data_IF_428500701218
#
_entry.id   IF_428500701218
#
_cell.length_a   1.000
_cell.length_b   1.000
_cell.length_c   1.000
_cell.angle_alpha   90.00
_cell.angle_beta   90.00
_cell.angle_gamma   90.00
#
_symmetry.space_group_name_H-M   'P 1'
#
loop_
_entity.id
_entity.type
_entity.pdbx_description
1 polymer ?
#
# COMPACT_ATOMS: atom_id res chain seq x y z
N UNK A 1 -23.04 0.12 12.53
CA UNK A 1 -21.74 0.26 11.61
C UNK A 1 -22.02 1.90 11.00
N UNK A 2 -21.48 2.42 11.55
CA UNK A 2 -21.82 3.91 10.62
C UNK A 2 -20.37 4.19 9.76
N UNK A 3 -20.10 3.36 8.64
CA UNK A 3 -19.04 4.01 8.02
C UNK A 3 -20.14 4.55 6.62
N UNK A 4 -20.13 6.12 6.70
CA UNK A 4 -20.85 6.47 5.92
C UNK A 4 -19.56 6.72 4.97
N UNK A 5 -19.51 5.42 3.97
CA UNK A 5 -18.81 5.77 2.81
C UNK A 5 -18.98 6.96 1.96
N UNK A 6 -18.61 8.35 2.31
CA UNK A 6 -18.43 9.42 1.43
C UNK A 6 -16.96 9.38 1.75
N UNK A 7 -16.61 9.70 0.43
CA UNK A 7 -14.93 9.89 0.36
C UNK A 7 -14.11 11.10 1.62
N UNK A 8 -12.95 10.42 1.76
CA UNK A 8 -12.34 11.02 2.71
C UNK A 8 -11.81 12.64 2.48
N UNK A 9 -12.48 13.80 3.67
CA UNK A 9 -12.85 14.89 3.30
C UNK A 9 -11.30 15.47 3.01
N UNK A 10 -11.25 15.35 1.31
CA UNK A 10 -9.76 15.78 0.81
C UNK A 10 -9.71 17.50 0.55
N UNK A 11 -11.27 17.94 0.77
CA UNK A 11 -11.92 19.11 0.18
C UNK A 11 -11.11 20.06 1.11
N UNK A 12 -10.90 19.97 2.74
CA UNK A 12 -9.47 20.44 3.68
C UNK A 12 -8.41 21.11 3.07
N UNK A 13 -8.34 20.07 2.52
CA UNK A 13 -6.78 20.03 1.91
C UNK A 13 -6.41 20.88 0.83
N UNK A 14 -7.59 20.78 -0.13
CA UNK A 14 -7.63 21.52 -1.51
C UNK A 14 -7.48 22.95 -1.02
N UNK A 15 -8.26 23.20 -0.19
CA UNK A 15 -8.61 24.80 0.28
C UNK A 15 -6.99 25.63 1.04
N UNK A 16 -6.74 24.52 1.17
CA UNK A 16 -5.25 25.08 2.13
C UNK A 16 -3.95 24.73 0.91
N UNK A 17 -4.69 24.65 -0.43
CA UNK A 17 -3.29 24.60 -1.21
C UNK A 17 -2.88 23.12 -1.61
N UNK A 18 -3.51 21.95 -0.80
CA UNK A 18 -2.77 20.90 -1.46
C UNK A 18 -3.40 19.74 -1.68
N UNK A 19 -3.17 18.98 -3.06
CA UNK A 19 -3.99 17.91 -3.47
C UNK A 19 -3.33 16.64 -2.96
N UNK A 20 -4.54 15.54 -2.70
CA UNK A 20 -3.49 14.41 -2.39
C UNK A 20 -3.38 13.53 -4.04
N UNK A 21 -2.53 13.22 -4.19
CA UNK A 21 -1.57 12.64 -5.56
C UNK A 21 -1.09 11.37 -4.60
N UNK A 22 -1.15 10.11 -6.35
CA UNK A 22 -0.66 8.60 -6.07
C UNK A 22 0.46 8.49 -6.67
N UNK A 23 1.55 8.48 -6.13
CA UNK A 23 2.72 7.82 -7.15
C UNK A 23 3.80 6.95 -7.07
N UNK A 24 4.49 6.35 -7.71
CA UNK A 24 5.44 5.43 -7.68
C UNK A 24 6.17 4.82 -6.58
N UNK A 25 6.66 6.30 -6.33
CA UNK A 25 7.76 6.49 -5.06
C UNK A 25 7.16 6.57 -3.89
N UNK A 26 7.88 5.99 -2.41
CA UNK A 26 8.13 6.01 -1.61
C UNK A 26 7.79 7.66 -1.02
N UNK A 27 6.86 7.68 -0.35
CA UNK A 27 6.98 9.21 0.62
C UNK A 27 7.86 8.94 1.82
N UNK A 28 8.70 9.64 2.02
CA UNK A 28 9.57 10.19 3.20
C UNK A 28 8.98 9.12 4.73
N UNK A 29 7.78 9.51 5.23
CA UNK A 29 6.98 8.65 5.96
C UNK A 29 6.65 7.34 5.73
N UNK A 30 6.09 6.94 4.41
CA UNK A 30 6.12 5.31 4.01
C UNK A 30 7.42 4.78 4.66
N UNK A 31 8.39 5.63 3.87
CA UNK A 31 10.14 4.83 4.30
C UNK A 31 10.58 4.76 5.59
N UNK A 32 9.64 5.93 6.34
CA UNK A 32 10.45 5.75 8.01
C UNK A 32 9.37 4.84 8.68
N UNK A 33 7.96 4.58 8.03
CA UNK A 33 7.10 3.89 8.85
C UNK A 33 7.57 2.54 8.77
N UNK A 34 8.19 1.74 7.24
CA UNK A 34 8.22 0.14 6.88
C UNK A 34 9.65 -0.21 7.38
N UNK A 35 10.24 0.82 8.40
CA UNK A 35 11.59 0.28 9.60
C UNK A 35 11.05 -0.17 10.66
N UNK A 36 9.77 0.31 11.30
CA UNK A 36 9.41 -0.12 12.22
C UNK A 36 7.76 -1.14 12.20
N UNK A 37 7.18 -0.62 11.11
CA UNK A 37 6.27 -1.39 11.68
C UNK A 37 6.22 -2.83 10.09
N UNK A 38 7.13 -2.65 9.01
CA UNK A 38 7.03 -3.98 7.64
C UNK A 38 6.31 -3.45 6.59
N UNK A 39 6.28 -4.06 5.80
CA UNK A 39 6.07 -3.87 4.72
C UNK A 39 4.64 -3.24 4.08
N UNK A 40 4.22 -2.00 3.59
CA UNK A 40 2.95 -1.37 3.73
C UNK A 40 2.30 -1.29 1.84
N UNK A 41 1.60 -1.86 1.57
CA UNK A 41 1.30 -1.95 -0.14
C UNK A 41 -0.53 -1.56 0.00
N UNK A 42 -1.31 -1.47 0.91
CA UNK A 42 -2.54 -1.06 1.05
C UNK A 42 -3.03 -0.59 0.20
N UNK A 43 -2.35 0.44 -0.41
CA UNK A 43 -2.94 1.20 -1.50
C UNK A 43 -2.77 0.57 -2.77
N UNK A 44 -1.76 -0.43 -2.99
CA UNK A 44 -1.63 -1.28 -4.11
C UNK A 44 -2.14 -2.76 -4.39
N UNK A 45 -2.03 -3.43 -3.65
CA UNK A 45 -2.64 -4.84 -3.46
C UNK A 45 -3.34 -5.51 -2.93
N UNK A 46 -3.37 -4.04 -1.57
CA UNK A 46 -4.54 -3.93 -0.36
C UNK A 46 -3.82 -4.76 1.19
N UNK A 47 -2.32 -4.85 1.32
CA UNK A 47 -1.72 -5.51 2.72
C UNK A 47 -0.97 -5.03 2.82
N UNK A 48 -1.04 -4.99 4.44
CA UNK A 48 0.27 -4.63 5.29
C UNK A 48 0.46 -5.91 6.24
N UNK A 49 2.06 -6.17 6.00
CA UNK A 49 3.01 -7.17 6.23
C UNK A 49 4.01 -6.31 7.16
N UNK A 50 3.88 -7.37 8.42
CA UNK A 50 4.92 -7.27 9.27
C UNK A 50 6.47 -7.85 8.86
N UNK A 51 7.43 -7.81 9.99
CA UNK A 51 8.84 -8.08 9.47
C UNK A 51 8.55 -9.72 9.41
N UNK A 52 7.98 -10.34 10.40
CA UNK A 52 7.43 -12.10 10.27
C UNK A 52 7.08 -12.32 8.69
N UNK A 53 6.58 -11.09 8.05
CA UNK A 53 6.00 -11.83 6.61
C UNK A 53 4.77 -11.89 6.88
N UNK A 54 4.14 -11.67 8.08
CA UNK A 54 2.65 -12.05 8.21
C UNK A 54 1.73 -10.81 8.27
N UNK A 55 0.87 -10.81 7.56
CA UNK A 55 -0.52 -10.22 7.09
C UNK A 55 -1.22 -9.55 8.72
N UNK A 56 -1.11 -8.37 8.57
CA UNK A 56 -1.65 -7.40 9.89
C UNK A 56 -2.65 -7.29 9.44
N UNK A 57 -3.09 -6.46 7.86
CA UNK A 57 -4.19 -6.11 7.41
C UNK A 57 -4.48 -6.41 5.98
N UNK A 58 -5.37 -6.83 5.76
CA UNK A 58 -5.79 -6.82 4.42
C UNK A 58 -7.06 -6.14 4.27
N UNK A 59 -6.95 -5.20 3.51
CA UNK A 59 -8.02 -4.42 2.95
C UNK A 59 -9.52 -5.04 2.27
N UNK A 60 -10.72 -4.67 2.65
CA UNK A 60 -12.02 -5.14 1.90
C UNK A 60 -12.21 -4.55 0.25
N UNK A 61 -12.27 -5.33 -0.08
CA UNK A 61 -12.66 -5.34 -1.58
C UNK A 61 -11.33 -4.38 -2.32
N UNK A 62 -10.13 -5.13 -1.77
CA UNK A 62 -8.78 -4.83 -2.73
C UNK A 62 -8.46 -6.24 -3.41
N UNK A 63 -7.10 -6.24 -4.71
CA UNK A 63 -7.34 -7.05 -4.85
C UNK A 63 -6.75 -8.36 -3.84
N UNK A 64 -5.67 -8.58 -3.00
CA UNK A 64 -5.76 -9.79 -2.24
C UNK A 64 -6.55 -10.20 -1.35
N UNK A 65 -7.14 -9.39 -1.37
CA UNK A 65 -8.29 -9.84 0.01
C UNK A 65 -9.48 -10.67 -1.14
N UNK A 66 -9.50 -10.15 -2.46
CA UNK A 66 -10.30 -10.71 -3.23
C UNK A 66 -9.78 -12.38 -4.23
N UNK A 67 -8.47 -12.26 -3.46
CA UNK A 67 -7.45 -13.53 -3.59
C UNK A 67 -8.04 -14.30 -2.79
N UNK A 68 -8.34 -13.95 -1.57
CA UNK A 68 -8.55 -14.36 -0.20
C UNK A 68 -7.34 -14.47 0.29
N UNK A 69 -6.62 -14.07 0.74
CA UNK A 69 -5.89 -13.53 1.65
C UNK A 69 -6.46 -12.07 2.95
N UNK A 70 -6.26 -12.93 4.22
CA UNK A 70 -6.88 -12.34 5.51
C UNK A 70 -5.38 -11.83 6.45
N UNK A 71 -6.00 -11.50 7.48
CA UNK A 71 -5.32 -11.25 8.99
C UNK A 71 -4.32 -12.58 9.47
N UNK A 72 -3.45 -12.38 9.88
CA UNK A 72 -2.73 -13.82 10.12
C UNK A 72 -1.91 -14.95 9.03
N UNK A 73 -2.52 -14.50 7.92
CA UNK A 73 -1.89 -15.06 6.58
C UNK A 73 -0.02 -15.07 6.50
N UNK A 74 1.04 -15.85 6.67
CA UNK A 74 2.04 -15.72 5.92
C UNK A 74 2.42 -15.93 5.27
N UNK A 75 3.19 -14.75 4.40
CA UNK A 75 3.76 -14.69 2.88
C UNK A 75 4.72 -15.55 2.86
N UNK A 76 5.03 -16.44 1.93
CA UNK A 76 6.51 -17.84 2.34
C UNK A 76 7.11 -17.56 1.18
N UNK A 77 6.65 -16.93 0.03
CA UNK A 77 7.26 -16.84 -1.27
C UNK A 77 6.23 -15.54 -2.35
N UNK A 78 7.18 -14.89 -3.10
CA UNK A 78 6.93 -13.98 -4.47
C UNK A 78 6.99 -14.71 -5.40
N UNK A 79 6.75 -14.64 -6.54
CA UNK A 79 6.91 -14.98 -7.55
C UNK A 79 7.66 -16.25 -7.90
N UNK A 80 7.86 -17.60 -6.61
CA UNK A 80 8.52 -18.70 -6.99
C UNK A 80 9.80 -18.43 -5.93
N UNK A 81 9.73 -17.20 -5.34
CA UNK A 81 11.31 -17.01 -4.39
C UNK A 81 10.66 -16.46 -3.38
N UNK A 82 11.57 -16.87 -2.20
CA UNK A 82 11.31 -16.65 -0.99
C UNK A 82 10.87 -14.98 -0.54
N UNK A 83 9.89 -14.61 0.20
CA UNK A 83 9.89 -13.77 0.70
C UNK A 83 10.66 -12.24 0.84
N UNK A 84 10.61 -11.40 0.13
CA UNK A 84 11.34 -9.97 1.02
C UNK A 84 9.99 -8.81 0.55
N UNK A 85 10.18 -7.65 1.32
CA UNK A 85 9.60 -6.59 1.00
C UNK A 85 9.97 -6.03 -0.02
N UNK A 86 11.20 -6.06 -0.77
CA UNK A 86 11.71 -5.36 -1.91
C UNK A 86 11.64 -6.44 -3.04
N UNK A 87 11.42 -7.85 -2.36
CA UNK A 87 10.95 -8.33 -4.09
C UNK A 87 9.35 -8.06 -4.10
N UNK A 88 8.41 -8.15 -2.98
CA UNK A 88 6.71 -7.84 -3.20
C UNK A 88 6.78 -6.72 -3.71
N UNK A 89 7.63 -5.68 -3.92
CA UNK A 89 7.46 -4.52 -4.13
C UNK A 89 7.79 -4.10 -5.49
N UNK A 90 8.50 -4.79 -5.81
CA UNK A 90 9.63 -4.94 -7.08
C UNK A 90 8.36 -6.23 -8.29
N UNK A 91 7.54 -6.68 -7.69
CA UNK A 91 6.75 -7.70 -8.71
C UNK A 91 5.66 -6.87 -8.67
N UNK A 92 5.34 -6.01 -8.02
CA UNK A 92 4.03 -4.91 -8.13
C UNK A 92 4.40 -4.13 -9.09
N UNK A 93 5.55 -3.82 -9.23
CA UNK A 93 6.34 -2.87 -9.96
C UNK A 93 6.10 -2.89 -11.68
N UNK A 94 6.63 -4.43 -12.01
CA UNK A 94 6.98 -5.03 -13.25
C UNK A 94 4.99 -5.57 -13.42
N UNK A 95 4.35 -5.79 -12.43
CA UNK A 95 3.23 -6.51 -12.92
C UNK A 95 2.68 -4.78 -13.71
N UNK A 96 2.79 -3.77 -13.17
CA UNK A 96 2.10 -1.96 -14.18
C UNK A 96 2.28 -2.69 -15.70
N UNK A 97 3.46 -2.84 -15.89
CA UNK A 97 3.86 -3.11 -17.13
C UNK A 97 3.80 -4.70 -17.82
N UNK A 98 3.67 -5.51 -17.14
CA UNK A 98 3.53 -6.84 -17.70
C UNK A 98 1.61 -7.07 -17.85
N UNK A 99 1.59 -9.07 -17.73
CA UNK A 99 0.42 -9.10 -17.99
C UNK A 99 0.04 -10.38 -17.16
N UNK A 100 1.37 -10.62 -16.19
CA UNK A 100 1.46 -11.92 -15.37
C UNK A 100 0.73 -11.47 -13.99
N UNK A 101 -0.04 -11.99 -13.55
CA UNK A 101 -0.20 -11.93 -12.25
C UNK A 101 0.77 -11.87 -10.86
N UNK A 102 0.59 -11.18 -9.79
CA UNK A 102 1.56 -11.56 -9.15
C UNK A 102 1.25 -12.62 -7.97
N UNK A 103 2.24 -13.70 -8.10
CA UNK A 103 2.33 -14.74 -7.64
C UNK A 103 2.59 -15.16 -6.31
N UNK A 104 1.96 -15.12 -5.20
CA UNK A 104 2.04 -15.50 -3.55
C UNK A 104 2.06 -16.66 -3.19
N UNK A 105 2.96 -17.76 -2.58
CA UNK A 105 2.96 -18.58 -1.65
C UNK A 105 2.89 -17.83 -0.57
N UNK A 106 1.54 -18.55 0.03
CA UNK A 106 0.90 -18.10 0.74
C UNK A 106 0.86 -19.54 2.48
N UNK A 107 0.68 -19.46 3.38
CA UNK A 107 0.67 -20.12 4.72
C UNK A 107 -0.45 -19.54 5.78
N UNK A 108 -1.61 -20.21 5.75
CA UNK A 108 -2.77 -19.93 6.89
C UNK A 108 -2.60 -21.23 7.85
N UNK A 109 -2.32 -20.91 8.88
CA UNK A 109 -1.66 -22.25 9.51
C UNK A 109 -1.36 -23.10 9.75
N UNK A 110 -1.93 -24.28 8.99
CA UNK A 110 -1.27 -25.49 8.99
C UNK A 110 -1.06 -25.74 7.00
N UNK A 111 -1.69 -25.15 6.22
CA UNK A 111 -2.04 -24.75 4.93
C UNK A 111 -1.26 -24.57 4.05
N UNK A 112 -0.65 -24.24 2.79
CA UNK A 112 -0.22 -23.57 1.71
C UNK A 112 -1.06 -23.46 1.02
N UNK A 113 -0.79 -22.06 0.35
CA UNK A 113 -1.72 -22.22 -1.04
C UNK A 113 -1.00 -20.85 -1.81
N UNK A 114 -0.67 -21.46 -3.13
CA UNK A 114 -0.23 -20.43 -4.23
C UNK A 114 -1.41 -19.43 -4.76
N UNK A 115 -1.10 -18.15 -4.65
CA UNK A 115 -2.88 -17.44 -5.24
C UNK A 115 -1.96 -16.94 -6.34
N UNK A 116 -2.44 -16.43 -7.32
CA UNK A 116 -2.50 -15.31 -8.18
C UNK A 116 -2.76 -13.55 -7.79
N UNK A 117 -2.51 -12.66 -8.04
CA UNK A 117 -3.44 -11.64 -7.70
C UNK A 117 -2.69 -10.85 -9.01
N UNK A 118 -4.03 -10.80 -9.69
CA UNK A 118 -4.32 -10.06 -11.06
C UNK A 118 -4.37 -8.45 -10.91
N UNK A 119 -3.06 -7.46 -10.55
CA UNK A 119 -3.24 -6.73 -10.37
C UNK A 119 -2.04 -5.59 -11.47
N UNK A 120 -2.16 -4.64 -12.05
CA UNK A 120 -1.55 -3.71 -12.76
C UNK A 120 -2.02 -2.13 -12.73
N UNK A 121 -1.71 -2.19 -11.43
CA UNK A 121 -1.71 -0.35 -10.92
C UNK A 121 -0.68 0.01 -10.61
N UNK A 122 0.56 -1.37 -10.60
CA UNK A 122 1.55 -0.62 -10.36
C UNK A 122 2.02 0.07 -8.17
N UNK A 123 3.04 0.85 -8.64
CA UNK A 123 3.26 1.14 -6.55
C UNK A 123 2.09 1.66 -6.53
N UNK A 124 1.69 2.11 -5.41
CA UNK A 124 0.76 3.12 -4.96
C UNK A 124 0.70 3.82 -3.87
N UNK A 125 1.74 4.92 -3.96
CA UNK A 125 1.67 5.97 -2.43
C UNK A 125 1.34 7.11 -2.61
N UNK A 126 0.49 7.17 -1.42
CA UNK A 126 -0.49 8.73 -1.12
C UNK A 126 0.90 9.57 -0.50
N UNK A 127 1.06 10.93 -1.53
CA UNK A 127 1.67 12.09 -0.52
C UNK A 127 0.87 13.28 -1.10
N UNK A 128 0.84 13.97 -0.88
CA UNK A 128 0.18 15.57 -0.50
C UNK A 128 1.29 16.40 -1.38
N UNK A 129 0.94 16.95 -2.78
CA UNK A 129 1.75 18.00 -3.47
C UNK A 129 0.70 19.11 -3.41
N UNK A 130 1.36 20.16 -3.39
CA UNK A 130 1.16 21.52 -3.84
C UNK A 130 0.60 22.31 -4.95
N UNK A 131 -0.82 22.78 -4.65
CA UNK A 131 -1.13 23.35 -6.26
C UNK A 131 -0.94 24.88 -6.59
N UNK A 132 -0.42 25.47 -5.63
CA UNK A 132 0.48 26.62 -5.91
C UNK A 132 1.43 27.33 -5.68
N UNK A 133 1.92 28.24 -6.07
CA UNK A 133 3.37 28.58 -5.74
C UNK A 133 3.00 29.73 -4.94
N UNK A 134 2.35 29.75 -3.61
CA UNK A 134 1.96 30.85 -2.29
C UNK A 134 2.16 30.28 -0.92
N UNK A 135 2.69 30.83 0.10
CA UNK A 135 2.22 29.87 1.17
C UNK A 135 1.11 29.73 1.12
N UNK A 136 0.75 28.61 1.35
CA UNK A 136 -0.95 28.27 1.87
C UNK A 136 -0.80 28.42 3.42
N UNK A 137 -2.03 27.80 4.31
CA UNK A 137 -2.43 27.52 5.17
C UNK A 137 -2.17 26.89 6.00
N UNK A 138 -1.48 25.50 5.26
CA UNK A 138 -0.32 24.51 5.99
C UNK A 138 0.90 24.72 6.08
N UNK A 139 1.17 25.58 4.88
CA UNK A 139 2.72 25.88 4.77
C UNK A 139 3.22 26.94 6.41
N UNK A 140 2.25 27.93 6.64
CA UNK A 140 2.27 28.33 7.81
C UNK A 140 2.00 27.54 9.37
N UNK A 141 0.94 26.41 9.34
CA UNK A 141 1.04 25.82 10.52
C UNK A 141 2.22 24.51 10.60
N UNK A 142 3.07 24.10 9.51
CA UNK A 142 4.15 23.75 9.51
C UNK A 142 5.62 24.37 9.89
N UNK A 143 5.46 25.67 9.62
CA UNK A 143 6.86 26.47 10.03
C UNK A 143 6.90 25.76 11.53
N UNK A 144 8.20 25.71 12.31
CA UNK A 144 8.86 25.59 13.38
C UNK A 144 8.81 26.94 14.36
N UNK A 145 8.07 26.92 15.08
CA UNK A 145 8.30 27.91 16.41
C UNK A 145 9.47 28.01 17.42
#
# INVERSE_FOLDING_TARGET
>A
MTETGQPAPTQGFAMNGYKLVYGPEQSAYAKTQEKTRGTDVSFSIGLVINKDAEVTASIWDAPAFKAGIDVGTQIQAVDGQAFTPERLKASILAAKDGKEPIRLLVKNGTRFRDLAIDYHGGPRYPRLEKTGAGEGGLDKLLMPR
#
